data_IF_804953589532
#
_entry.id   IF_804953589532
#
_cell.length_a   1.000
_cell.length_b   1.000
_cell.length_c   1.000
_cell.angle_alpha   90.00
_cell.angle_beta   90.00
_cell.angle_gamma   90.00
#
_symmetry.space_group_name_H-M   'P 1'
#
loop_
_entity.id
_entity.type
_entity.pdbx_description
1 polymer ?
#
# COMPACT_ATOMS: atom_id res chain seq x y z
N UNK A 1 17.55 -3.15 26.27
CA UNK A 1 16.52 -1.95 25.52
C UNK A 1 14.80 -2.27 26.78
N UNK A 2 14.44 -1.09 27.30
CA UNK A 2 13.68 -0.61 27.71
C UNK A 2 11.87 -1.85 27.70
N UNK A 3 11.31 -3.03 27.98
CA UNK A 3 10.73 -3.86 27.62
C UNK A 3 8.80 -2.85 27.25
N UNK A 4 8.85 -2.08 26.72
CA UNK A 4 7.75 -1.26 26.21
C UNK A 4 6.54 -2.35 26.36
N UNK A 5 5.58 -2.04 27.40
CA UNK A 5 4.07 -2.69 27.41
C UNK A 5 3.66 -2.55 26.09
N UNK A 6 2.29 -3.72 25.92
CA UNK A 6 1.39 -3.76 25.21
C UNK A 6 0.91 -2.56 24.57
N UNK A 7 0.37 -2.01 26.09
CA UNK A 7 -0.31 -0.86 25.80
C UNK A 7 0.38 0.65 25.40
N UNK A 8 1.76 1.05 25.43
CA UNK A 8 2.52 1.74 25.00
C UNK A 8 2.70 1.62 23.63
N UNK A 9 3.03 0.09 23.01
CA UNK A 9 2.77 -0.48 21.84
C UNK A 9 1.26 0.14 20.81
N UNK A 10 0.48 0.18 21.70
CA UNK A 10 -0.75 0.38 21.00
C UNK A 10 -0.56 1.94 21.06
N UNK A 11 -0.86 2.73 21.59
CA UNK A 11 -0.60 4.21 21.88
C UNK A 11 0.62 4.55 20.84
N UNK A 12 1.62 4.64 20.65
CA UNK A 12 2.33 4.75 19.64
C UNK A 12 2.22 4.23 18.05
N UNK A 13 0.89 3.16 18.18
CA UNK A 13 0.49 2.96 16.91
C UNK A 13 -0.77 3.78 16.37
N UNK A 14 -1.45 4.09 16.97
CA UNK A 14 -2.63 5.15 17.32
C UNK A 14 -1.82 6.49 16.90
N UNK A 15 -0.70 6.85 17.22
CA UNK A 15 -0.43 7.49 17.57
C UNK A 15 0.28 8.41 15.97
N UNK A 16 1.00 7.02 15.33
CA UNK A 16 1.21 6.54 13.94
C UNK A 16 0.14 6.79 13.26
N UNK A 17 -0.84 6.52 12.97
CA UNK A 17 -2.52 6.35 12.68
C UNK A 17 -2.17 8.26 12.44
N UNK A 18 -2.86 8.74 13.50
CA UNK A 18 -3.02 9.88 13.49
C UNK A 18 -2.26 10.65 12.39
N UNK A 19 -0.61 10.36 12.40
CA UNK A 19 0.37 11.33 11.36
C UNK A 19 0.48 11.09 10.32
N UNK A 20 -0.02 10.14 9.81
CA UNK A 20 -0.44 9.13 8.90
C UNK A 20 -1.93 9.94 8.23
N UNK A 21 -2.41 9.70 9.23
CA UNK A 21 -4.15 10.57 8.63
C UNK A 21 -4.09 12.38 8.32
N UNK A 22 -2.92 12.57 9.20
CA UNK A 22 -2.51 14.26 8.77
C UNK A 22 -1.95 14.69 7.62
N UNK A 23 -1.51 13.49 6.84
CA UNK A 23 -0.67 13.83 5.86
C UNK A 23 0.58 13.24 5.77
N UNK A 24 1.66 13.71 6.59
CA UNK A 24 2.79 13.34 7.04
C UNK A 24 3.65 12.20 6.57
N UNK A 25 4.28 12.51 5.36
CA UNK A 25 5.52 11.23 4.79
C UNK A 25 5.60 10.72 5.90
N UNK A 26 5.86 9.05 5.36
CA UNK A 26 5.83 7.57 6.33
C UNK A 26 7.48 8.14 6.87
N UNK A 27 8.35 8.75 6.44
CA UNK A 27 9.66 8.90 6.42
C UNK A 27 9.83 9.61 8.01
N UNK A 28 9.31 11.06 7.59
CA UNK A 28 8.99 11.67 8.54
C UNK A 28 8.28 11.79 10.00
N UNK A 29 7.36 11.27 9.48
CA UNK A 29 6.27 10.21 10.75
C UNK A 29 7.06 9.45 11.47
N UNK A 30 8.06 9.01 10.72
CA UNK A 30 9.15 7.53 11.53
C UNK A 30 10.39 8.43 12.53
N UNK A 31 10.45 9.64 11.92
CA UNK A 31 11.79 10.31 12.78
C UNK A 31 10.68 10.89 13.85
N UNK A 32 10.00 11.73 13.77
CA UNK A 32 8.69 11.83 15.06
C UNK A 32 8.37 10.60 15.72
N UNK A 33 8.23 9.79 15.55
CA UNK A 33 7.94 8.59 16.34
C UNK A 33 9.18 8.12 17.13
N UNK A 34 10.03 7.92 16.24
CA UNK A 34 11.20 7.71 17.34
C UNK A 34 11.75 8.48 18.16
N UNK A 35 12.12 9.75 18.12
CA UNK A 35 12.36 10.91 18.89
C UNK A 35 10.86 11.25 20.11
N UNK A 36 9.64 11.09 20.04
CA UNK A 36 8.86 11.02 21.01
C UNK A 36 8.75 9.74 21.97
N UNK A 37 9.26 8.66 21.26
CA UNK A 37 8.94 7.27 21.99
C UNK A 37 10.20 7.00 22.42
N UNK A 38 11.19 7.32 21.85
CA UNK A 38 12.92 6.53 22.19
C UNK A 38 13.09 5.63 21.36
N UNK A 39 12.49 5.18 20.42
CA UNK A 39 12.37 3.54 19.69
C UNK A 39 13.27 3.37 18.65
N UNK A 40 13.72 2.85 18.04
CA UNK A 40 14.84 2.68 16.79
C UNK A 40 13.82 2.78 15.72
N UNK A 41 14.29 3.90 14.76
CA UNK A 41 13.66 4.11 13.79
C UNK A 41 12.66 2.94 12.76
N UNK A 42 13.53 1.86 12.70
CA UNK A 42 12.99 0.19 12.72
C UNK A 42 11.40 0.08 13.16
N UNK A 43 11.81 0.17 14.23
CA UNK A 43 10.40 -0.11 14.97
C UNK A 43 9.15 0.78 14.74
N UNK A 44 9.60 1.83 14.67
CA UNK A 44 8.84 3.15 14.32
C UNK A 44 8.27 3.04 12.65
N UNK A 45 8.98 2.86 12.05
CA UNK A 45 8.69 2.00 10.27
C UNK A 45 7.71 1.20 10.77
N UNK A 46 7.90 0.10 10.91
CA UNK A 46 7.00 -1.14 10.77
C UNK A 46 5.44 -0.87 11.46
N UNK A 47 5.45 0.42 12.77
CA UNK A 47 3.94 0.74 13.29
C UNK A 47 3.23 1.82 12.24
N UNK A 48 4.09 2.28 11.60
CA UNK A 48 3.59 3.21 10.23
C UNK A 48 2.84 2.13 9.71
N UNK A 49 3.82 1.36 8.71
CA UNK A 49 3.42 0.00 8.21
C UNK A 49 2.23 -0.43 8.56
N UNK A 50 1.96 -0.78 9.77
CA UNK A 50 0.84 -1.33 10.54
C UNK A 50 -0.47 -0.75 10.63
N UNK A 51 -0.44 0.89 10.85
CA UNK A 51 -1.27 1.97 10.81
C UNK A 51 -2.21 2.60 9.06
N UNK A 52 -1.13 1.75 8.30
CA UNK A 52 -1.28 2.13 7.10
C UNK A 52 -1.87 0.95 6.26
N UNK A 53 -1.71 -0.21 6.93
CA UNK A 53 -2.77 -1.44 6.72
C UNK A 53 -3.88 -1.20 6.99
N UNK A 54 -4.12 -1.19 8.28
CA UNK A 54 -5.19 -0.42 9.14
C UNK A 54 -5.92 0.52 8.34
N UNK A 55 -5.60 1.95 7.84
CA UNK A 55 -6.34 2.51 7.24
C UNK A 55 -6.76 1.72 5.70
N UNK A 56 -5.99 0.89 5.04
CA UNK A 56 -6.19 0.40 3.97
C UNK A 56 -6.93 -0.83 4.17
N UNK A 57 -7.35 -1.54 5.69
CA UNK A 57 -8.28 -2.37 5.47
C UNK A 57 -9.86 -1.39 6.11
N UNK A 58 -9.68 -0.65 6.58
CA UNK A 58 -10.80 0.16 7.04
C UNK A 58 -11.60 0.80 5.95
N UNK A 59 -11.06 0.87 4.74
CA UNK A 59 -12.15 0.89 3.34
C UNK A 59 -12.19 -0.16 3.05
N UNK A 60 -13.69 0.22 2.44
CA UNK A 60 -14.14 -0.68 2.42
C UNK A 60 -14.15 -1.46 0.60
N UNK A 61 -14.31 -2.43 0.44
CA UNK A 61 -13.89 -2.96 -0.96
C UNK A 61 -15.40 -1.86 -1.99
N UNK A 62 -16.09 -1.60 -2.14
CA UNK A 62 -16.92 -1.10 -2.40
C UNK A 62 -16.37 0.62 -2.74
N UNK A 63 -15.83 1.28 -1.40
CA UNK A 63 -15.03 2.38 -1.55
C UNK A 63 -13.61 2.21 -2.60
N UNK A 64 -12.99 1.57 -2.63
CA UNK A 64 -12.17 0.88 -2.93
C UNK A 64 -12.22 0.92 -4.98
N UNK A 65 -12.91 0.48 -4.95
CA UNK A 65 -13.99 0.27 -6.29
C UNK A 65 -14.39 1.39 -6.94
N UNK A 66 -15.14 2.29 -6.06
CA UNK A 66 -15.70 3.82 -6.69
C UNK A 66 -14.30 4.70 -6.73
N UNK A 67 -12.85 4.83 -6.07
CA UNK A 67 -12.01 5.25 -6.18
C UNK A 67 -11.14 4.84 -7.12
N UNK A 68 -11.23 4.22 -7.71
CA UNK A 68 -10.18 3.48 -8.42
C UNK A 68 -11.09 3.31 -10.01
N UNK A 69 -12.51 3.87 -9.92
CA UNK A 69 -13.33 3.82 -11.05
C UNK A 69 -13.19 5.29 -11.52
N UNK A 70 -13.28 6.24 -10.68
CA UNK A 70 -12.60 7.66 -10.54
C UNK A 70 -11.18 7.64 -11.10
N UNK A 71 -10.81 7.47 -11.07
CA UNK A 71 -8.56 7.37 -11.05
C UNK A 71 -8.86 6.33 -12.12
N UNK A 72 -9.79 5.76 -12.95
CA UNK A 72 -9.23 4.85 -13.78
C UNK A 72 -10.38 6.30 -15.04
N UNK A 73 -11.13 6.87 -14.66
CA UNK A 73 -11.56 8.42 -16.20
C UNK A 73 -10.19 9.30 -15.83
N UNK A 74 -9.99 9.55 -14.76
CA UNK A 74 -9.62 10.48 -15.04
C UNK A 74 -7.76 10.59 -15.26
N UNK A 75 -7.27 9.20 -15.50
CA UNK A 75 -6.21 8.89 -16.53
C UNK A 75 -6.32 8.65 -17.74
N UNK A 76 -7.71 8.29 -18.22
CA UNK A 76 -7.99 7.93 -19.59
C UNK A 76 -7.98 9.22 -20.27
N UNK A 77 -8.84 10.18 -19.43
CA UNK A 77 -8.91 11.27 -20.22
C UNK A 77 -7.69 12.49 -20.12
N UNK A 78 -6.58 11.88 -18.95
CA UNK A 78 -5.23 12.60 -19.23
C UNK A 78 -4.17 11.49 -20.62
N UNK A 79 -4.54 10.52 -20.57
CA UNK A 79 -3.76 10.19 -21.77
C UNK A 79 -4.31 9.75 -23.06
N UNK A 80 -5.40 10.06 -23.50
CA UNK A 80 -6.49 10.77 -24.58
C UNK A 80 -5.67 12.68 -25.20
N UNK A 81 -5.42 13.38 -23.69
CA UNK A 81 -4.82 14.51 -23.81
C UNK A 81 -3.56 14.68 -24.06
N UNK A 82 -2.61 13.88 -23.48
CA UNK A 82 -1.70 13.63 -23.64
C UNK A 82 -1.02 13.51 -25.00
N UNK A 83 -1.86 12.25 -25.34
CA UNK A 83 -1.45 11.79 -26.92
C UNK A 83 -1.34 12.91 -28.07
N UNK A 84 -2.86 14.15 -27.79
CA UNK A 84 -3.17 14.77 -28.49
C UNK A 84 -2.15 16.14 -28.71
N UNK A 85 -1.37 16.33 -27.14
CA UNK A 85 -0.53 17.16 -27.24
C UNK A 85 1.09 17.10 -27.51
N UNK A 86 0.84 15.42 -27.90
CA UNK A 86 2.32 15.03 -28.43
C UNK A 86 2.75 14.87 -26.58
N UNK A 87 2.98 15.00 -25.62
CA UNK A 87 3.48 14.18 -24.52
C UNK A 87 3.06 13.60 -24.38
N UNK A 88 3.87 12.09 -25.29
CA UNK A 88 3.33 10.64 -24.99
C UNK A 88 4.26 10.26 -24.18
N UNK A 89 5.19 10.79 -23.46
CA UNK A 89 5.99 10.58 -21.92
C UNK A 89 4.82 10.57 -20.56
N UNK A 90 3.51 11.59 -20.98
CA UNK A 90 2.92 11.74 -19.81
C UNK A 90 1.41 10.28 -20.03
N UNK A 91 1.19 10.30 -21.53
CA UNK A 91 0.75 9.12 -21.83
C UNK A 91 0.70 7.39 -21.61
N UNK A 92 2.13 7.06 -21.66
CA UNK A 92 2.67 6.19 -21.57
C UNK A 92 2.69 6.27 -20.04
N UNK A 93 3.11 7.08 -19.11
CA UNK A 93 2.45 7.59 -17.11
C UNK A 93 1.47 6.73 -17.29
N UNK A 94 0.72 7.40 -17.85
CA UNK A 94 -0.94 7.28 -17.52
C UNK A 94 -1.42 5.79 -17.62
N UNK A 95 -1.20 5.81 -18.76
CA UNK A 95 -1.10 4.12 -19.31
C UNK A 95 -0.59 3.01 -18.42
N UNK A 96 0.19 2.98 -17.90
CA UNK A 96 1.15 2.27 -17.28
C UNK A 96 -0.11 2.57 -15.42
N UNK A 97 -0.22 3.59 -15.09
CA UNK A 97 -0.52 3.81 -14.13
C UNK A 97 -2.18 3.39 -14.12
N UNK A 98 -2.84 3.32 -15.60
CA UNK A 98 -3.95 2.25 -15.55
C UNK A 98 -3.74 0.22 -15.42
N UNK A 99 -3.24 0.12 -16.13
CA UNK A 99 -2.68 -1.23 -16.27
C UNK A 99 -2.07 -1.47 -14.44
N UNK A 100 -1.72 -0.64 -14.08
CA UNK A 100 -0.98 -1.36 -12.36
C UNK A 100 -2.62 -1.30 -11.53
N UNK A 101 -3.29 -0.42 -11.95
CA UNK A 101 -4.36 -0.11 -11.14
C UNK A 101 -5.75 -1.18 -11.51
N UNK A 102 -5.94 -1.74 -12.72
CA UNK A 102 -7.02 -2.36 -13.41
C UNK A 102 -6.75 -3.84 -13.70
N UNK A 103 -5.56 -3.87 -14.37
CA UNK A 103 -4.94 -5.54 -14.65
C UNK A 103 -4.06 -6.08 -13.97
N UNK A 104 -3.27 -5.45 -13.55
CA UNK A 104 -2.10 -5.87 -12.64
C UNK A 104 -2.95 -6.69 -11.69
N UNK A 105 -3.72 -6.44 -10.85
CA UNK A 105 -4.61 -7.29 -10.32
C UNK A 105 -5.41 -8.22 -10.22
N UNK A 106 -6.01 -8.32 -11.03
CA UNK A 106 -6.26 -9.72 -12.30
C UNK A 106 -5.42 -10.39 -12.64
N UNK A 107 -3.93 -9.90 -13.03
CA UNK A 107 -2.76 -10.85 -13.26
C UNK A 107 -2.53 -12.04 -12.19
N UNK A 108 -2.23 -10.91 -11.20
CA UNK A 108 -1.94 -11.40 -9.73
C UNK A 108 -2.94 -12.63 -9.44
N UNK A 109 -4.18 -11.90 -9.15
CA UNK A 109 -5.01 -13.59 -8.83
C UNK A 109 -4.90 -14.43 -9.77
N UNK A 110 -4.92 -14.58 -11.17
CA UNK A 110 -4.39 -15.21 -11.67
C UNK A 110 -3.73 -16.51 -11.80
N UNK A 111 -2.75 -15.81 -11.52
CA UNK A 111 -1.35 -16.55 -11.08
C UNK A 111 -0.91 -16.80 -10.01
N UNK A 112 -1.45 -16.37 -8.46
CA UNK A 112 -1.55 -17.02 -7.41
C UNK A 112 -3.14 -18.35 -7.45
N UNK A 113 -4.01 -18.19 -8.07
CA UNK A 113 -4.82 -19.54 -8.54
C UNK A 113 -4.14 -20.44 -9.10
N UNK A 114 -2.92 -20.14 -10.17
CA UNK A 114 -2.30 -21.28 -11.03
C UNK A 114 -1.13 -21.73 -9.48
N UNK A 115 -0.34 -21.09 -8.44
CA UNK A 115 0.66 -21.57 -8.00
C UNK A 115 -0.31 -22.46 -6.52
N UNK A 116 -1.67 -22.62 -6.32
CA UNK A 116 -2.14 -23.22 -5.50
C UNK A 116 -2.77 -24.79 -5.90
N UNK A 117 -2.66 -24.72 -7.05
CA UNK A 117 -2.66 -26.31 -7.45
C UNK A 117 -0.64 -27.02 -7.32
N UNK A 118 -1.01 -27.82 -6.29
CA UNK A 118 0.44 -29.05 -6.66
C UNK A 118 1.78 -28.77 -6.03
N UNK A 119 1.73 -28.24 -4.95
CA UNK A 119 3.20 -28.84 -4.03
C UNK A 119 3.20 -30.16 -3.02
N UNK A 120 2.23 -31.44 -3.51
CA UNK A 120 2.50 -32.47 -3.05
C UNK A 120 3.84 -32.91 -2.90
N UNK A 121 4.91 -32.55 -1.63
CA UNK A 121 6.06 -33.11 -1.77
C UNK A 121 5.79 -34.71 -1.77
N UNK A 122 5.38 -35.47 -2.10
CA UNK A 122 6.13 -37.03 -2.06
C UNK A 122 7.66 -37.23 -1.82
N UNK A 123 7.60 -37.09 -0.56
CA UNK A 123 9.05 -37.81 0.14
C UNK A 123 8.57 -38.98 -0.21
N UNK A 124 9.73 -39.37 -1.03
CA UNK A 124 9.59 -41.16 -1.15
C UNK A 124 10.59 -41.17 -0.15
N UNK A 125 10.34 -41.52 0.80
CA UNK A 125 11.56 -41.96 1.78
C UNK A 125 11.73 -43.42 1.16
N UNK A 126 13.17 -43.56 0.93
CA UNK A 126 14.46 -44.57 1.07
C UNK A 126 13.78 -45.51 1.74
#
# INVERSE_FOLDING_TARGET
MAITTKQQRQQRRNEALQLISDGVPPTDAATQLSQTWGCSRRTSLRDIELAQSELANALNSVEIQHMVGWLATQYQRLAAKAERDGQYAAACGALNSLRVMLVQPQLDRQFEAHFRGRFTHHAHRR
#
